data_IF_505893142242
#
_entry.id   IF_505893142242
#
_cell.length_a   1.000
_cell.length_b   1.000
_cell.length_c   1.000
_cell.angle_alpha   90.00
_cell.angle_beta   90.00
_cell.angle_gamma   90.00
#
_symmetry.space_group_name_H-M   'P 1'
#
loop_
_entity.id
_entity.type
_entity.pdbx_description
1 polymer ?
#
# COMPACT_ATOMS: atom_id res chain seq x y z
N UNK A 1 2.66 15.38 0.27
CA UNK A 1 1.56 15.12 1.55
C UNK A 1 2.38 15.30 2.32
N UNK A 2 2.29 15.50 3.96
CA UNK A 2 2.41 15.75 5.01
C UNK A 2 3.25 13.74 5.26
N UNK A 3 4.64 13.47 5.49
CA UNK A 3 4.84 12.60 5.94
C UNK A 3 3.95 12.06 7.06
N UNK A 4 3.43 12.63 8.52
CA UNK A 4 2.86 12.07 9.63
C UNK A 4 1.80 11.80 8.69
N UNK A 5 0.93 11.76 7.78
CA UNK A 5 -0.12 11.27 7.19
C UNK A 5 0.34 10.04 6.53
N UNK A 6 1.59 9.97 5.60
CA UNK A 6 1.72 8.57 5.38
C UNK A 6 1.91 7.68 6.45
N UNK A 7 2.84 7.37 7.96
CA UNK A 7 3.10 7.03 8.82
C UNK A 7 1.86 6.50 9.60
N UNK A 8 0.73 7.41 9.20
CA UNK A 8 -0.57 7.21 10.28
C UNK A 8 -1.40 6.14 9.36
N UNK A 9 -0.88 6.38 8.07
CA UNK A 9 -2.07 4.71 7.50
C UNK A 9 -1.43 3.65 7.01
N UNK A 10 0.18 4.09 7.50
CA UNK A 10 0.90 2.64 7.40
C UNK A 10 1.04 1.87 8.54
N UNK A 11 0.87 2.58 10.08
CA UNK A 11 0.56 1.89 11.30
C UNK A 11 -0.15 0.75 11.32
N UNK A 12 -1.72 0.97 10.82
CA UNK A 12 -2.78 -0.27 11.26
C UNK A 12 -2.80 -1.22 9.65
N UNK A 13 -1.64 -1.26 8.70
CA UNK A 13 -1.66 -1.85 7.35
C UNK A 13 -0.29 -2.77 8.44
N UNK A 14 0.38 -1.78 8.77
CA UNK A 14 1.69 -3.21 9.40
C UNK A 14 1.22 -3.86 10.02
N UNK A 15 0.29 -3.57 11.12
CA UNK A 15 -0.62 -4.49 12.12
C UNK A 15 -1.08 -5.12 11.79
N UNK A 16 -1.84 -5.09 10.78
CA UNK A 16 -2.35 -5.87 10.33
C UNK A 16 -1.60 -7.09 8.87
N UNK A 17 -0.64 -6.64 8.43
CA UNK A 17 0.01 -7.58 7.70
C UNK A 17 1.14 -8.99 8.86
N UNK A 18 1.30 -8.33 9.79
CA UNK A 18 1.68 -9.32 10.98
C UNK A 18 0.87 -10.56 11.38
N UNK A 19 -0.05 -10.16 10.88
CA UNK A 19 -1.32 -11.48 10.89
C UNK A 19 -1.60 -12.24 9.67
N UNK A 20 -1.34 -11.88 8.30
CA UNK A 20 -1.19 -12.90 7.33
C UNK A 20 -0.01 -12.99 6.14
N UNK A 21 1.25 -12.71 7.16
CA UNK A 21 2.30 -12.94 6.77
C UNK A 21 3.51 -13.49 7.79
N UNK A 22 3.46 -14.41 7.43
CA UNK A 22 4.29 -14.86 9.14
C UNK A 22 5.94 -14.54 8.74
N UNK A 23 6.06 -14.20 7.40
CA UNK A 23 7.81 -13.75 6.99
C UNK A 23 8.13 -12.38 7.16
N UNK A 24 9.26 -11.69 8.18
CA UNK A 24 9.34 -10.52 8.48
C UNK A 24 9.86 -9.96 6.97
N UNK A 25 10.64 -10.40 6.31
CA UNK A 25 11.44 -9.67 5.50
C UNK A 25 10.19 -9.24 4.10
N UNK A 26 9.25 -10.15 4.00
CA UNK A 26 8.34 -9.75 3.07
C UNK A 26 7.21 -8.95 3.49
N UNK A 27 6.93 -9.00 5.38
CA UNK A 27 6.21 -8.09 5.37
C UNK A 27 6.91 -6.65 5.29
N UNK A 28 8.34 -6.31 5.69
CA UNK A 28 9.17 -5.26 5.58
C UNK A 28 9.13 -4.61 3.76
N UNK A 29 8.93 -5.74 3.14
CA UNK A 29 9.13 -5.27 1.21
C UNK A 29 7.41 -4.66 1.05
N UNK A 30 6.74 -5.34 1.84
CA UNK A 30 5.42 -5.05 1.61
C UNK A 30 5.10 -3.80 2.40
N UNK A 31 5.27 -3.17 3.26
CA UNK A 31 5.47 -1.87 3.64
C UNK A 31 6.34 -1.00 3.23
N UNK A 32 7.22 -1.01 2.51
CA UNK A 32 8.16 -0.12 1.49
C UNK A 32 7.72 0.34 0.45
N UNK A 33 7.00 -0.74 -0.29
CA UNK A 33 6.23 -0.52 -1.67
C UNK A 33 4.79 0.32 -1.35
N UNK A 34 4.03 -0.06 -0.06
CA UNK A 34 3.07 0.52 0.30
C UNK A 34 3.30 2.13 0.25
N UNK A 35 4.40 2.08 1.07
CA UNK A 35 4.76 3.77 1.58
C UNK A 35 5.36 4.47 0.05
N UNK A 36 5.77 3.68 -1.04
CA UNK A 36 5.91 4.50 -1.85
C UNK A 36 4.93 4.48 -2.87
N UNK A 37 3.83 3.61 -2.57
CA UNK A 37 2.82 3.84 -3.28
C UNK A 37 2.11 4.83 -2.92
N UNK A 38 1.70 5.09 -1.87
CA UNK A 38 0.99 6.14 -1.31
C UNK A 38 1.90 7.44 -1.50
N UNK A 39 3.23 7.59 -1.69
CA UNK A 39 4.02 8.65 -1.75
C UNK A 39 3.85 9.34 -3.89
N UNK A 40 3.58 8.20 -4.02
CA UNK A 40 3.56 7.77 -5.55
C UNK A 40 2.07 8.88 -6.08
N UNK A 41 1.07 8.21 -5.15
CA UNK A 41 -0.09 8.64 -5.43
C UNK A 41 -0.58 10.38 -5.34
N UNK A 42 0.47 10.79 -4.68
CA UNK A 42 0.07 12.14 -3.94
C UNK A 42 0.98 13.11 -5.08
N UNK A 43 1.71 12.01 -5.94
CA UNK A 43 2.63 13.33 -6.76
C UNK A 43 1.85 12.92 -8.41
N UNK A 44 1.23 11.50 -8.50
CA UNK A 44 0.75 11.35 -9.70
C UNK A 44 -0.60 12.10 -10.48
N UNK A 45 -0.51 12.50 -11.68
CA UNK A 45 -1.55 13.28 -12.66
C UNK A 45 -2.04 12.62 -13.31
N UNK A 46 -1.90 11.18 -13.52
CA UNK A 46 -2.37 10.64 -14.57
C UNK A 46 -3.95 10.22 -13.94
N UNK A 47 -4.51 9.17 -14.63
CA UNK A 47 -5.83 8.35 -14.72
C UNK A 47 -5.62 7.41 -13.65
N UNK A 48 -7.00 7.80 -12.34
CA UNK A 48 -6.77 6.58 -11.37
C UNK A 48 -6.78 5.28 -11.52
N UNK A 49 -7.50 5.03 -12.95
CA UNK A 49 -7.71 3.46 -12.94
C UNK A 49 -6.59 2.45 -13.05
N UNK A 50 -5.85 3.39 -14.20
CA UNK A 50 -3.64 3.22 -14.37
C UNK A 50 -2.92 3.00 -13.43
N UNK A 51 -3.07 4.15 -12.16
CA UNK A 51 -2.03 4.17 -11.39
C UNK A 51 -1.71 2.94 -10.78
N UNK A 52 -2.07 2.23 -10.38
CA UNK A 52 -1.34 0.97 -10.54
C UNK A 52 -0.27 0.16 -10.80
N UNK A 53 -0.76 0.47 -12.28
CA UNK A 53 0.18 0.05 -13.60
C UNK A 53 1.02 0.78 -13.98
N UNK A 54 0.91 1.75 -13.70
CA UNK A 54 1.89 3.22 -13.54
C UNK A 54 2.87 2.80 -12.46
N UNK A 55 2.55 2.60 -11.58
CA UNK A 55 3.59 2.43 -10.33
C UNK A 55 4.26 1.41 -10.49
N UNK A 56 3.85 0.31 -10.86
CA UNK A 56 4.05 -1.05 -11.72
C UNK A 56 5.39 -1.04 -11.99
N UNK A 57 5.47 -0.36 -13.04
CA UNK A 57 6.33 0.24 -13.87
C UNK A 57 7.46 1.27 -13.25
N UNK A 58 6.81 2.18 -12.74
CA UNK A 58 8.03 3.14 -12.34
C UNK A 58 9.07 2.62 -11.03
N UNK A 59 8.20 1.36 -10.66
CA UNK A 59 8.94 0.46 -9.12
C UNK A 59 9.74 -0.21 -9.69
N UNK A 60 9.64 -1.14 -10.95
CA UNK A 60 9.99 -2.28 -11.33
C UNK A 60 11.66 -2.58 -11.14
N UNK A 61 12.50 -1.42 -10.99
CA UNK A 61 13.67 -1.71 -10.88
C UNK A 61 14.21 -1.32 -9.04
N UNK A 62 13.37 -1.67 -8.41
CA UNK A 62 13.31 -1.85 -6.57
C UNK A 62 13.01 -2.85 -6.33
N UNK A 63 11.86 -3.14 -6.58
CA UNK A 63 11.03 -4.49 -6.66
C UNK A 63 10.39 -5.18 -7.36
N UNK A 64 10.82 -6.82 -7.51
CA UNK A 64 9.82 -7.14 -8.94
C UNK A 64 8.71 -6.93 -9.01
N UNK A 65 8.05 -6.76 -10.24
CA UNK A 65 6.65 -6.24 -10.40
C UNK A 65 5.65 -7.53 -9.83
N UNK A 66 5.91 -8.64 -9.63
CA UNK A 66 4.76 -9.87 -8.93
C UNK A 66 5.02 -9.45 -7.70
N UNK A 67 5.99 -9.39 -7.07
CA UNK A 67 5.64 -8.90 -5.15
C UNK A 67 5.47 -7.12 -5.48
N UNK A 68 5.59 -6.02 -6.29
CA UNK A 68 4.99 -5.12 -6.27
C UNK A 68 3.47 -4.88 -5.97
N UNK A 69 3.15 -6.35 -7.06
CA UNK A 69 1.60 -6.60 -7.09
C UNK A 69 1.18 -6.72 -6.08
N UNK A 70 1.40 -7.67 -5.52
CA UNK A 70 1.22 -8.96 -4.33
C UNK A 70 0.68 -7.85 -3.39
N UNK A 71 2.06 -7.16 -2.80
CA UNK A 71 2.07 -5.70 -1.94
C UNK A 71 0.68 -4.92 -1.83
N UNK A 72 0.62 -4.54 -2.97
CA UNK A 72 -0.82 -3.58 -3.48
C UNK A 72 -1.97 -4.07 -3.08
N UNK A 73 -1.99 -5.67 -3.73
CA UNK A 73 -3.05 -6.30 -3.41
C UNK A 73 -3.51 -6.15 -1.69
N UNK A 74 -2.22 -6.68 -0.85
CA UNK A 74 -2.32 -6.62 1.05
C UNK A 74 -2.94 -5.63 1.03
N UNK A 75 -2.46 -4.42 0.63
CA UNK A 75 -3.01 -2.79 1.02
C UNK A 75 -4.34 -2.70 0.29
N UNK A 76 -4.86 -3.04 -1.04
CA UNK A 76 -6.18 -3.06 -0.97
C UNK A 76 -7.07 -3.82 -0.58
N UNK A 77 -6.76 -4.99 -0.19
CA UNK A 77 -7.24 -5.93 1.29
C UNK A 77 -7.40 -5.17 2.22
N UNK A 78 -6.40 -4.65 2.80
CA UNK A 78 -6.49 -3.78 4.24
C UNK A 78 -7.50 -2.48 4.08
N UNK A 79 -7.50 -1.86 3.33
CA UNK A 79 -8.53 -0.75 2.70
C UNK A 79 -9.45 -1.25 2.97
N UNK A 80 -10.18 -2.02 2.39
CA UNK A 80 -11.61 -2.36 1.98
C UNK A 80 -11.82 -3.26 3.21
N UNK A 81 -10.89 -3.84 4.40
CA UNK A 81 -11.32 -4.23 5.69
C UNK A 81 -12.09 -2.57 6.52
N UNK A 82 -10.35 -2.25 6.80
CA UNK A 82 -11.18 -0.29 7.20
C UNK A 82 -12.14 0.18 7.31
N UNK A 83 -12.69 0.07 5.41
CA UNK A 83 -14.06 0.44 5.02
C UNK A 83 -15.14 0.24 5.46
N UNK A 84 -14.82 -1.25 5.84
CA UNK A 84 -16.13 -2.44 5.96
C UNK A 84 -16.69 -2.24 7.73
N UNK A 85 -15.45 -1.81 8.50
CA UNK A 85 -15.44 -1.83 9.85
C UNK A 85 -15.26 -0.20 10.73
N UNK A 86 -15.27 0.74 9.39
CA UNK A 86 -15.66 1.96 10.14
C UNK A 86 -17.37 2.58 10.22
N UNK A 87 -17.41 2.91 11.29
CA UNK A 87 -18.94 3.10 11.09
C UNK A 87 -19.40 4.16 10.24
N UNK A 88 -20.09 4.19 10.20
CA UNK A 88 -20.81 4.80 9.04
C UNK A 88 -21.65 5.92 10.00
N UNK A 89 -20.63 7.11 10.12
CA UNK A 89 -21.17 8.00 11.07
C UNK A 89 -21.72 8.93 10.16
N UNK A 90 -23.16 8.54 10.51
CA UNK A 90 -24.46 9.32 9.86
C UNK A 90 -25.18 10.83 10.53
#
# INVERSE_FOLDING_TARGET
>A
MDPLHTGERLAPFVAWLATRIDDESTRRTYRQVAEHFLQFCAADRGEPDTRRQRFVHAHRDRVPPVTTRAALERLAEHDAVVRRTLPVDS
#
